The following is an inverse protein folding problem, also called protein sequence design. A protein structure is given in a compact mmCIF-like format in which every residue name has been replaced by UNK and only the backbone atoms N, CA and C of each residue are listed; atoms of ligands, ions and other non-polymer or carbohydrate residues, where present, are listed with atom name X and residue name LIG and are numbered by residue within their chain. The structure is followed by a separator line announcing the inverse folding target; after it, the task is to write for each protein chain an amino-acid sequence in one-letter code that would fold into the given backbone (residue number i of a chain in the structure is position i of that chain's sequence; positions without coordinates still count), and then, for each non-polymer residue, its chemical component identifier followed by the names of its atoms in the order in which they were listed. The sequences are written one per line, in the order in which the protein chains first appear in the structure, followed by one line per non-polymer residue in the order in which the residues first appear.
data_IF_138118398501
#
_entry.id   IF_138118398501
#
_cell.length_a   1.000
_cell.length_b   1.000
_cell.length_c   1.000
_cell.angle_alpha   90.00
_cell.angle_beta   90.00
_cell.angle_gamma   90.00
#
_symmetry.space_group_name_H-M   'P 1'
#
loop_
_entity.id
_entity.type
_entity.pdbx_description
1 polymer ?
#
# COMPACT_ATOMS: atom_id res chain seq x y z
N UNK A 1 -1.45 12.22 -41.21
CA UNK A 1 -1.64 12.85 -39.89
C UNK A 1 -3.16 11.63 -39.83
N UNK A 2 -3.37 10.58 -38.76
CA UNK A 2 -4.45 9.63 -38.69
C UNK A 2 -3.57 8.51 -38.21
N UNK A 3 -3.60 8.45 -36.89
CA UNK A 3 -2.98 7.56 -36.12
C UNK A 3 -3.87 7.59 -34.49
N UNK A 4 -3.49 9.32 -33.76
CA UNK A 4 -4.20 9.21 -32.60
C UNK A 4 -5.45 8.65 -32.05
N UNK A 5 -6.60 8.36 -33.09
CA UNK A 5 -8.12 8.02 -32.37
C UNK A 5 -8.21 6.47 -31.93
N UNK A 6 -7.32 5.69 -33.19
CA UNK A 6 -7.29 4.05 -32.16
C UNK A 6 -6.13 4.04 -31.50
N UNK A 7 -5.31 4.60 -30.47
CA UNK A 7 -4.62 4.55 -29.42
C UNK A 7 -5.17 5.04 -28.25
N UNK A 8 -6.17 6.41 -28.75
CA UNK A 8 -6.97 6.89 -27.46
C UNK A 8 -7.81 5.97 -27.18
N UNK A 9 -8.56 4.73 -28.32
CA UNK A 9 -9.61 4.32 -27.74
C UNK A 9 -9.09 2.69 -27.16
N UNK A 10 -8.09 2.36 -27.42
CA UNK A 10 -7.11 1.11 -26.26
C UNK A 10 -6.92 1.42 -25.31
N UNK A 11 -6.64 2.85 -25.29
CA UNK A 11 -6.28 3.72 -23.74
C UNK A 11 -7.42 3.77 -22.68
N UNK A 12 -8.77 4.29 -23.42
CA UNK A 12 -9.65 4.29 -23.06
C UNK A 12 -10.47 2.82 -22.31
N UNK A 13 -10.14 2.30 -23.02
CA UNK A 13 -10.54 0.69 -22.67
C UNK A 13 -9.58 0.15 -21.50
N UNK A 14 -8.42 0.24 -21.52
CA UNK A 14 -7.58 -0.37 -20.44
C UNK A 14 -8.72 0.88 -19.00
N UNK A 15 -8.40 2.02 -19.56
CA UNK A 15 -8.76 2.93 -18.02
C UNK A 15 -10.19 2.75 -17.68
N UNK A 16 -11.37 2.22 -18.36
CA UNK A 16 -12.44 1.70 -18.49
C UNK A 16 -12.41 0.25 -17.15
N UNK A 17 -11.24 -0.28 -17.53
CA UNK A 17 -10.94 -1.76 -16.97
C UNK A 17 -10.70 -1.75 -15.39
N UNK A 18 -9.92 -0.71 -15.46
CA UNK A 18 -9.15 -0.36 -14.38
C UNK A 18 -10.46 0.32 -13.36
N UNK A 19 -10.64 0.87 -13.44
CA UNK A 19 -11.88 1.97 -13.40
C UNK A 19 -12.77 0.91 -12.37
N UNK A 20 -13.81 0.31 -13.50
CA UNK A 20 -14.85 -1.16 -12.59
C UNK A 20 -13.99 -1.88 -11.80
N UNK A 21 -12.68 -2.44 -12.15
CA UNK A 21 -12.00 -3.00 -10.93
C UNK A 21 -11.74 -2.52 -9.87
N UNK A 22 -11.20 -1.29 -9.53
CA UNK A 22 -10.79 -0.54 -8.43
C UNK A 22 -12.54 -0.29 -8.10
N UNK A 23 -13.62 -0.19 -8.21
CA UNK A 23 -15.12 0.49 -8.18
C UNK A 23 -15.40 -0.84 -6.98
N UNK A 24 -15.37 -2.10 -7.91
CA UNK A 24 -15.60 -4.06 -7.38
C UNK A 24 -14.93 -3.72 -5.99
N UNK A 25 -13.00 -3.44 -6.30
CA UNK A 25 -12.22 -4.07 -4.90
C UNK A 25 -12.79 -3.37 -3.71
N UNK A 26 -13.10 -1.57 -3.80
CA UNK A 26 -13.41 -0.70 -2.84
C UNK A 26 -14.64 -0.70 -2.84
N UNK A 27 -15.77 -1.10 -3.21
CA UNK A 27 -16.93 -1.42 -2.77
C UNK A 27 -17.68 -1.74 -1.65
N UNK A 28 -18.32 -1.65 -0.91
CA UNK A 28 -18.83 -1.78 0.15
C UNK A 28 -18.50 -1.17 1.72
N UNK A 29 -18.73 -1.86 2.92
CA UNK A 29 -17.87 -1.30 4.12
C UNK A 29 -16.37 -1.23 4.03
N UNK A 30 -15.75 -0.59 4.24
CA UNK A 30 -13.88 -0.97 4.26
C UNK A 30 -13.76 -0.71 5.20
N UNK A 31 -13.03 -2.03 5.89
CA UNK A 31 -12.33 -2.31 7.31
C UNK A 31 -11.36 -0.89 7.72
N UNK A 32 -11.90 0.18 8.93
CA UNK A 32 -11.54 1.20 9.89
C UNK A 32 -10.15 0.32 10.67
N UNK A 33 -9.21 0.59 10.20
CA UNK A 33 -8.03 0.32 11.30
C UNK A 33 -8.42 0.87 12.94
N UNK A 34 -8.75 0.11 13.54
CA UNK A 34 -8.87 0.12 14.99
C UNK A 34 -7.81 -0.46 16.17
N UNK A 35 -6.70 0.93 15.73
CA UNK A 35 -5.82 0.66 16.64
C UNK A 35 -6.15 1.82 18.35
N UNK A 36 -5.51 1.37 19.16
CA UNK A 36 -5.79 1.13 20.30
C UNK A 36 -4.91 2.85 20.33
N UNK A 37 -5.73 3.75 20.61
CA UNK A 37 -5.33 5.48 19.72
C UNK A 37 -5.24 5.67 21.52
N UNK A 38 -3.86 6.12 21.52
CA UNK A 38 -3.81 7.10 23.44
C UNK A 38 -4.41 8.19 23.31
N UNK A 39 -4.77 8.56 22.04
CA UNK A 39 -6.01 10.04 22.24
C UNK A 39 -6.95 9.85 20.72
N UNK A 40 -8.40 10.08 21.40
CA UNK A 40 -9.28 10.39 20.61
C UNK A 40 -9.03 11.23 19.07
N UNK A 41 -9.72 10.37 18.51
CA UNK A 41 -9.78 10.73 16.79
C UNK A 41 -10.12 12.45 16.82
N UNK A 42 -9.65 13.21 16.75
CA UNK A 42 -9.87 14.68 16.44
C UNK A 42 -10.84 14.76 15.63
N UNK A 43 -12.21 15.74 15.43
CA UNK A 43 -13.09 15.84 14.29
C UNK A 43 -12.69 16.21 13.12
N UNK A 44 -11.18 17.80 14.02
CA UNK A 44 -10.66 18.40 12.92
C UNK A 44 -9.41 17.64 12.59
N UNK A 45 -8.66 17.23 12.03
CA UNK A 45 -6.98 16.25 11.61
C UNK A 45 -6.04 17.49 11.96
N UNK A 46 -5.74 17.55 12.99
CA UNK A 46 -4.58 18.19 12.86
C UNK A 46 -3.35 17.49 12.47
N UNK A 47 -2.42 18.41 11.59
CA UNK A 47 -1.28 17.84 10.87
C UNK A 47 -0.14 17.31 11.77
N UNK A 48 -0.16 17.74 12.98
CA UNK A 48 1.15 17.52 14.02
C UNK A 48 1.46 16.13 14.29
N UNK A 49 2.69 15.70 13.32
CA UNK A 49 2.75 14.27 13.18
C UNK A 49 4.28 14.35 14.14
N UNK A 50 5.18 13.44 14.29
CA UNK A 50 6.43 13.27 14.92
C UNK A 50 6.88 12.29 13.71
N UNK A 51 8.39 12.40 13.43
CA UNK A 51 8.90 11.17 13.05
C UNK A 51 9.79 10.29 14.28
N UNK A 52 9.88 8.88 13.61
CA UNK A 52 10.71 8.36 14.54
C UNK A 52 11.58 6.80 13.68
N UNK A 53 12.92 7.25 13.55
CA UNK A 53 13.64 6.77 12.58
C UNK A 53 14.63 5.64 13.45
N UNK A 54 14.77 4.55 13.12
CA UNK A 54 15.53 3.64 13.64
C UNK A 54 15.97 2.56 12.21
N UNK A 55 17.32 2.24 12.59
CA UNK A 55 18.38 1.05 11.92
C UNK A 55 18.06 0.10 11.88
N UNK A 56 18.31 -0.98 11.34
CA UNK A 56 18.23 -2.38 11.04
C UNK A 56 19.42 -3.05 11.35
N UNK A 57 19.99 -3.43 11.73
CA UNK A 57 21.40 -4.47 11.98
C UNK A 57 21.35 -5.28 10.19
N UNK A 58 22.86 -4.84 9.86
CA UNK A 58 22.72 -5.13 8.43
C UNK A 58 22.74 -7.08 8.66
N UNK A 59 22.78 -7.65 9.30
CA UNK A 59 22.91 -9.24 9.51
C UNK A 59 21.09 -9.43 9.17
N UNK A 60 20.55 -9.49 9.77
CA UNK A 60 18.50 -8.97 9.67
C UNK A 60 18.45 -8.12 8.26
N UNK A 61 18.90 -7.63 7.63
CA UNK A 61 18.48 -6.47 6.33
C UNK A 61 19.31 -7.85 5.42
N UNK A 62 20.22 -8.72 5.21
CA UNK A 62 20.53 -9.38 4.67
C UNK A 62 20.19 -11.16 4.64
N UNK A 63 19.38 -11.18 5.58
CA UNK A 63 18.23 -12.38 6.15
C UNK A 63 17.20 -11.74 5.11
N UNK A 64 16.16 -10.42 5.21
CA UNK A 64 15.19 -10.27 4.54
C UNK A 64 15.63 -10.07 3.13
N UNK A 65 16.57 -9.66 2.68
CA UNK A 65 16.80 -9.96 0.83
C UNK A 65 17.18 -10.72 0.62
N UNK A 66 17.54 -12.19 1.30
CA UNK A 66 17.30 -13.76 1.20
C UNK A 66 16.30 -14.23 0.79
N UNK A 67 15.60 -14.12 2.14
CA UNK A 67 13.98 -14.38 1.73
C UNK A 67 13.18 -13.79 0.86
N UNK A 68 13.54 -12.86 0.48
CA UNK A 68 12.90 -12.09 -0.56
C UNK A 68 13.26 -12.52 -1.66
N UNK A 69 14.31 -12.93 -2.13
CA UNK A 69 14.58 -13.75 -3.37
C UNK A 69 13.89 -15.40 -2.91
N UNK A 70 14.08 -15.90 -2.05
CA UNK A 70 13.27 -17.26 -2.07
C UNK A 70 11.93 -17.79 -2.16
N UNK A 71 11.57 -16.04 -2.16
CA UNK A 71 9.97 -16.49 -2.45
C UNK A 71 9.54 -15.56 -3.39
N UNK A 72 10.49 -14.98 -4.21
CA UNK A 72 10.32 -14.65 -5.56
C UNK A 72 9.71 -12.84 -5.09
N UNK A 73 9.84 -12.27 -4.43
CA UNK A 73 9.24 -10.94 -3.54
C UNK A 73 10.06 -9.90 -3.26
N UNK A 74 9.70 -8.76 -3.53
CA UNK A 74 10.70 -7.41 -3.26
C UNK A 74 11.14 -7.54 -1.39
N UNK A 75 12.18 -7.40 -1.25
CA UNK A 75 11.98 -6.77 0.35
C UNK A 75 11.22 -5.72 1.12
N UNK A 76 10.91 -5.04 0.09
CA UNK A 76 9.29 -4.44 0.38
C UNK A 76 8.46 -4.79 0.93
N UNK A 77 7.67 -5.80 -0.11
CA UNK A 77 6.61 -6.87 0.53
C UNK A 77 6.96 -7.64 1.55
N UNK A 78 8.06 -8.28 2.14
CA UNK A 78 8.48 -8.70 3.36
C UNK A 78 7.92 -7.42 4.64
N UNK A 79 8.65 -6.35 4.04
CA UNK A 79 8.57 -5.28 4.93
C UNK A 79 7.15 -5.00 5.47
N UNK A 80 6.18 -4.83 4.31
CA UNK A 80 4.90 -4.76 4.28
C UNK A 80 4.01 -6.01 5.03
N UNK A 81 4.27 -7.00 4.62
CA UNK A 81 3.89 -8.38 5.34
C UNK A 81 4.09 -8.08 7.01
N UNK A 82 5.32 -8.16 7.07
CA UNK A 82 5.77 -7.70 8.85
C UNK A 82 4.70 -6.63 9.51
N UNK A 83 4.57 -5.49 8.95
CA UNK A 83 3.75 -4.53 9.30
C UNK A 83 2.18 -4.96 9.61
N UNK A 84 1.89 -4.98 8.63
CA UNK A 84 0.63 -6.24 8.47
C UNK A 84 0.26 -7.36 9.60
N UNK A 85 1.16 -7.96 9.88
CA UNK A 85 1.49 -9.08 10.84
C UNK A 85 1.45 -8.11 12.29
N UNK A 86 1.81 -7.16 12.42
CA UNK A 86 2.32 -5.99 13.70
C UNK A 86 0.88 -5.30 13.79
N UNK A 87 0.48 -5.17 12.73
CA UNK A 87 -0.97 -4.31 13.46
C UNK A 87 -2.20 -5.15 13.64
N UNK A 88 -2.13 -6.87 12.75
CA UNK A 88 -3.20 -7.46 13.40
C UNK A 88 -2.68 -7.68 14.51
N UNK A 89 -1.59 -7.92 15.03
CA UNK A 89 -1.45 -8.42 16.56
C UNK A 89 -1.71 -7.11 17.53
N UNK A 90 -1.42 -6.06 16.71
CA UNK A 90 -2.09 -4.56 17.86
C UNK A 90 -3.73 -4.51 17.64
N UNK A 91 -4.31 -5.35 16.76
CA UNK A 91 -5.81 -5.07 16.50
C UNK A 91 -7.08 -5.75 16.59
N UNK A 92 -6.24 -7.42 16.61
CA UNK A 92 -7.07 -8.49 16.86
C UNK A 92 -7.52 -8.48 14.72
N UNK A 93 -7.62 -6.83 14.18
CA UNK A 93 -7.95 -7.42 13.11
C UNK A 93 -7.45 -7.92 11.78
N UNK A 94 -8.39 -8.79 10.81
CA UNK A 94 -7.70 -9.79 9.50
C UNK A 94 -7.80 -9.01 8.75
N UNK A 95 -8.37 -7.96 8.58
CA UNK A 95 -8.89 -7.14 7.24
C UNK A 95 -8.02 -5.59 7.37
N UNK A 96 -7.15 -5.16 7.00
CA UNK A 96 -6.46 -4.12 6.91
C UNK A 96 -5.90 -3.25 5.91
N UNK A 97 -6.97 -2.79 5.13
CA UNK A 97 -6.52 -0.94 4.32
C UNK A 97 -4.88 -0.87 4.50
N UNK A 98 -4.44 -0.52 3.47
CA UNK A 98 -2.80 -0.37 3.95
C UNK A 98 -2.97 0.96 2.77
N UNK A 99 -2.57 1.98 2.66
CA UNK A 99 -1.94 2.72 1.39
C UNK A 99 -0.55 2.70 1.43
N UNK A 100 -0.25 2.32 0.46
CA UNK A 100 0.98 2.29 -0.33
C UNK A 100 1.18 3.64 -1.34
N UNK A 101 2.48 4.55 -1.40
CA UNK A 101 2.68 5.68 -2.12
C UNK A 101 3.89 5.71 -2.87
N UNK A 102 3.20 4.62 -4.04
CA UNK A 102 4.45 4.06 -5.02
C UNK A 102 4.51 5.58 -5.90
N UNK A 103 5.89 6.22 -5.96
CA UNK A 103 6.43 7.02 -6.80
C UNK A 103 5.90 7.28 -8.32
N UNK A 104 5.75 8.31 -8.62
CA UNK A 104 5.38 7.87 -10.07
C UNK A 104 6.20 7.13 -11.14
N UNK A 105 5.69 6.44 -11.84
CA UNK A 105 6.52 5.80 -12.78
C UNK A 105 7.16 6.55 -13.83
N UNK A 106 8.41 7.45 -14.06
CA UNK A 106 8.56 7.85 -14.84
C UNK A 106 8.54 7.42 -16.42
N UNK A 107 7.49 8.16 -17.09
CA UNK A 107 7.60 7.58 -18.82
C UNK A 107 8.20 8.40 -19.26
N UNK A 108 9.36 7.79 -19.55
CA UNK A 108 10.07 8.52 -20.68
C UNK A 108 10.05 8.82 -22.17
#
# INVERSE_FOLDING_TARGET
MSDYTSLSFDANKGREQLWEYWREQLSGELPVLDLLTDRPRLAVQSYNAVSVTFTLPATLVRQVSQLSQASDTTSFMIFLAAFQVLLHRYTGQNDILARLCLGPTRHD
#
